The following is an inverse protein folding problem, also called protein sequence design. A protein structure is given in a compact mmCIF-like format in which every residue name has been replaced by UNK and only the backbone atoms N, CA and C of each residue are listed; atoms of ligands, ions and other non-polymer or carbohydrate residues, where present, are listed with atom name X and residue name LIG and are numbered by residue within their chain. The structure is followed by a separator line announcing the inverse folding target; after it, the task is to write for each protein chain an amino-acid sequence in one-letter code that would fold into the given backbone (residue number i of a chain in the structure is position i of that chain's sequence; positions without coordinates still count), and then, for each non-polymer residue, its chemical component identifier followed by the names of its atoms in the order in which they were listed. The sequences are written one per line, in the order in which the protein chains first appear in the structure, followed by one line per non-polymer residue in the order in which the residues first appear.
data_IF_339113408836
#
_entry.id   IF_339113408836
#
_cell.length_a   1.000
_cell.length_b   1.000
_cell.length_c   1.000
_cell.angle_alpha   90.00
_cell.angle_beta   90.00
_cell.angle_gamma   90.00
#
_symmetry.space_group_name_H-M   'P 1'
#
loop_
_entity.id
_entity.type
_entity.pdbx_description
1 polymer ?
#
# COMPACT_ATOMS: atom_id res chain seq x y z
N UNK A 1 -25.95 3.21 10.59
CA UNK A 1 -25.55 1.80 10.16
C UNK A 1 -24.37 1.49 11.15
N UNK A 2 -24.65 0.18 11.69
CA UNK A 2 -23.56 -0.36 12.94
C UNK A 2 -22.33 -0.78 12.49
N UNK A 3 -21.16 -0.10 12.53
CA UNK A 3 -20.16 -0.36 11.77
C UNK A 3 -19.13 -1.63 12.72
N UNK A 4 -19.16 -2.31 12.11
CA UNK A 4 -18.53 -3.83 13.35
C UNK A 4 -16.96 -4.31 12.82
N UNK A 5 -16.45 -3.88 12.00
CA UNK A 5 -15.24 -3.80 11.13
C UNK A 5 -14.58 -2.36 11.08
N UNK A 6 -14.17 -1.50 12.41
CA UNK A 6 -13.33 -0.39 12.13
C UNK A 6 -12.25 -0.04 11.12
N UNK A 7 -11.36 -1.22 11.32
CA UNK A 7 -10.04 -1.19 10.33
C UNK A 7 -10.76 -1.05 8.55
N UNK A 8 -11.24 -2.30 8.63
CA UNK A 8 -11.68 -2.10 7.12
C UNK A 8 -12.38 -0.46 7.00
N UNK A 9 -13.28 -0.04 7.69
CA UNK A 9 -14.22 0.99 7.48
C UNK A 9 -13.05 2.28 7.45
N UNK A 10 -12.18 2.38 8.15
CA UNK A 10 -11.09 3.22 7.82
C UNK A 10 -10.55 3.47 6.53
N UNK A 11 -9.92 2.31 6.13
CA UNK A 11 -9.29 1.81 5.03
C UNK A 11 -10.57 2.12 3.51
N UNK A 12 -11.58 2.43 3.64
CA UNK A 12 -12.90 2.33 2.92
C UNK A 12 -12.71 3.93 2.66
N UNK A 13 -13.06 4.70 3.99
CA UNK A 13 -13.34 6.02 3.86
C UNK A 13 -11.82 6.45 3.34
N UNK A 14 -10.26 6.02 3.46
CA UNK A 14 -9.36 6.58 2.93
C UNK A 14 -9.21 6.58 1.83
N UNK A 15 -9.79 5.47 1.21
CA UNK A 15 -9.82 5.21 -0.54
C UNK A 15 -10.75 6.19 -1.17
N UNK A 16 -11.89 6.17 -0.49
CA UNK A 16 -12.88 7.14 -1.01
C UNK A 16 -12.05 8.61 -1.32
N UNK A 17 -11.98 9.27 -0.19
CA UNK A 17 -11.02 10.42 -0.02
C UNK A 17 -10.10 10.31 -0.91
N UNK A 18 -9.12 10.03 -1.16
CA UNK A 18 -8.21 9.32 -2.24
C UNK A 18 -8.96 9.91 -3.22
N UNK A 19 -9.96 8.93 -3.94
CA UNK A 19 -10.89 9.16 -5.25
C UNK A 19 -11.12 10.77 -5.36
N UNK A 20 -11.47 10.64 -4.30
CA UNK A 20 -12.74 12.15 -4.39
C UNK A 20 -11.20 13.52 -4.92
N UNK A 21 -10.27 13.51 -3.94
CA UNK A 21 -8.72 14.11 -4.23
C UNK A 21 -8.70 13.90 -5.68
N UNK A 22 -8.26 12.64 -6.16
CA UNK A 22 -8.47 12.67 -7.55
C UNK A 22 -8.61 13.28 -8.54
N UNK A 23 -10.26 13.05 -8.44
CA UNK A 23 -11.56 13.67 -9.25
C UNK A 23 -11.15 15.01 -9.19
N UNK A 24 -10.94 15.81 -8.04
CA UNK A 24 -10.68 17.07 -8.06
C UNK A 24 -9.51 17.70 -8.55
N UNK A 25 -8.92 17.16 -8.61
CA UNK A 25 -7.20 17.52 -9.17
C UNK A 25 -7.38 17.45 -10.71
N UNK A 26 -8.01 16.00 -11.49
CA UNK A 26 -7.95 16.09 -12.70
C UNK A 26 -9.34 17.06 -13.24
N UNK A 27 -10.08 17.39 -12.40
CA UNK A 27 -11.42 18.53 -12.66
C UNK A 27 -10.54 20.04 -13.12
N UNK A 28 -9.69 20.25 -11.67
CA UNK A 28 -8.82 21.68 -11.86
C UNK A 28 -7.95 22.14 -12.79
N UNK A 29 -6.91 20.69 -12.93
CA UNK A 29 -5.77 20.79 -14.56
C UNK A 29 -6.60 21.07 -15.91
N UNK A 30 -7.55 19.80 -15.33
CA UNK A 30 -8.30 19.59 -16.87
C UNK A 30 -7.39 18.51 -17.46
N UNK A 31 -7.11 17.38 -16.87
CA UNK A 31 -6.34 16.34 -17.30
C UNK A 31 -6.50 15.25 -17.42
N UNK A 32 -8.59 15.20 -17.87
CA UNK A 32 -9.20 13.44 -17.74
C UNK A 32 -8.64 12.96 -18.96
N UNK A 33 -7.31 12.47 -18.47
CA UNK A 33 -6.80 11.03 -19.17
C UNK A 33 -7.68 9.87 -18.98
N UNK A 34 -7.65 8.83 -19.38
CA UNK A 34 -8.44 7.18 -19.83
C UNK A 34 -7.69 6.93 -18.39
N UNK A 35 -6.24 6.94 -18.18
CA UNK A 35 -5.81 6.52 -16.65
C UNK A 35 -6.00 6.82 -15.75
N UNK A 36 -6.81 7.89 -15.52
CA UNK A 36 -7.23 8.78 -14.89
C UNK A 36 -8.38 8.66 -14.23
N UNK A 37 -9.11 8.16 -15.21
CA UNK A 37 -10.62 8.06 -14.89
C UNK A 37 -11.10 6.62 -14.51
N UNK A 38 -10.02 5.47 -14.95
CA UNK A 38 -10.34 4.32 -14.48
C UNK A 38 -9.79 3.82 -13.27
N UNK A 39 -8.33 4.92 -12.77
CA UNK A 39 -7.81 4.88 -11.57
C UNK A 39 -9.23 5.34 -10.71
N UNK A 40 -9.80 6.64 -10.82
CA UNK A 40 -11.02 7.07 -9.80
C UNK A 40 -11.93 6.39 -9.36
N UNK A 41 -12.26 5.20 -10.88
CA UNK A 41 -13.71 4.62 -10.53
C UNK A 41 -13.06 3.14 -9.84
N UNK A 42 -11.76 3.12 -9.63
CA UNK A 42 -11.26 1.55 -9.28
C UNK A 42 -11.25 2.41 -7.55
N UNK A 43 -11.04 3.26 -7.48
CA UNK A 43 -10.54 3.73 -5.54
C UNK A 43 -11.81 3.81 -5.14
N UNK A 44 -13.23 4.45 -6.00
CA UNK A 44 -14.06 4.27 -5.80
C UNK A 44 -15.20 2.94 -5.71
N UNK A 45 -14.76 1.98 -6.10
CA UNK A 45 -15.19 0.93 -5.97
C UNK A 45 -14.70 -0.05 -5.16
N UNK A 46 -13.18 0.19 -4.95
CA UNK A 46 -12.91 -0.45 -3.83
C UNK A 46 -13.06 0.45 -2.42
N UNK A 47 -13.10 1.48 -2.11
CA UNK A 47 -13.21 2.29 -0.78
C UNK A 47 -15.18 1.78 -0.61
N UNK A 48 -16.11 2.14 -1.50
CA UNK A 48 -17.50 1.68 -0.98
C UNK A 48 -17.61 0.37 -0.81
N UNK A 49 -17.10 -0.48 -1.45
CA UNK A 49 -16.74 -1.80 -1.36
C UNK A 49 -16.29 -2.56 0.10
N UNK A 50 -15.36 -1.30 0.56
CA UNK A 50 -14.73 -1.34 1.91
C UNK A 50 -16.21 -1.18 2.82
N UNK A 51 -16.28 0.14 2.52
CA UNK A 51 -17.32 0.66 3.57
C UNK A 51 -18.80 -0.69 3.71
N UNK A 52 -19.16 -0.93 2.61
CA UNK A 52 -19.93 -2.30 2.88
C UNK A 52 -20.09 -3.70 3.69
N UNK A 53 -18.66 -3.75 3.56
CA UNK A 53 -18.22 -5.33 4.05
C UNK A 53 -17.88 -4.81 5.41
N UNK A 54 -17.32 -3.68 5.69
CA UNK A 54 -17.16 -3.46 7.36
C UNK A 54 -18.29 -3.00 8.32
N UNK A 55 -19.62 -3.06 7.51
CA UNK A 55 -21.11 -2.63 8.13
C UNK A 55 -21.83 -4.07 8.11
N UNK A 56 -20.86 -5.36 7.57
CA UNK A 56 -21.71 -6.53 7.48
C UNK A 56 -20.93 -7.31 9.26
N UNK A 57 -21.84 -7.51 9.85
CA UNK A 57 -21.69 -8.51 10.93
C UNK A 57 -21.54 -9.83 11.08
N UNK A 58 -21.60 -10.13 9.70
CA UNK A 58 -21.64 -12.02 9.24
C UNK A 58 -19.95 -11.83 8.60
N UNK A 59 -19.63 -11.13 8.11
CA UNK A 59 -18.17 -11.31 7.67
C UNK A 59 -17.28 -11.14 8.54
N UNK A 60 -17.76 -9.69 9.38
CA UNK A 60 -16.76 -9.65 10.79
C UNK A 60 -16.48 -11.04 11.15
N UNK A 61 -17.62 -11.98 11.75
CA UNK A 61 -17.38 -13.10 12.42
C UNK A 61 -16.47 -14.07 11.78
N UNK A 62 -16.64 -14.39 10.50
CA UNK A 62 -16.00 -14.99 9.73
C UNK A 62 -14.34 -14.68 9.31
N UNK A 63 -14.21 -12.91 9.36
CA UNK A 63 -12.64 -12.37 9.79
C UNK A 63 -12.06 -12.62 10.88
N UNK A 64 -12.93 -12.85 11.87
CA UNK A 64 -12.35 -12.76 13.29
C UNK A 64 -11.90 -14.43 13.45
N UNK A 65 -13.12 -15.65 12.62
CA UNK A 65 -12.56 -16.89 13.11
C UNK A 65 -11.82 -17.29 12.34
N UNK A 66 -11.21 -16.72 11.45
CA UNK A 66 -9.62 -16.73 10.34
C UNK A 66 -8.73 -16.23 11.36
N UNK A 67 -8.48 -15.00 11.89
CA UNK A 67 -7.45 -14.82 12.67
C UNK A 67 -7.29 -15.55 13.75
N UNK A 68 -8.42 -16.38 14.27
CA UNK A 68 -7.98 -17.14 15.62
C UNK A 68 -7.35 -18.93 15.70
N UNK A 69 -6.79 -18.92 13.96
CA UNK A 69 -6.35 -20.09 13.20
C UNK A 69 -5.05 -19.69 13.67
N UNK A 70 -4.18 -20.54 14.43
CA UNK A 70 -2.51 -20.47 14.88
C UNK A 70 -2.29 -20.56 13.39
N UNK A 71 -2.34 -21.66 12.70
CA UNK A 71 -1.87 -21.71 11.52
C UNK A 71 -1.84 -21.04 10.19
N UNK A 72 -3.24 -19.81 10.38
CA UNK A 72 -3.32 -19.13 9.34
C UNK A 72 -2.26 -17.54 9.69
N UNK A 73 -2.29 -17.51 11.13
CA UNK A 73 -1.35 -16.50 11.55
C UNK A 73 -0.08 -16.36 11.44
N UNK A 74 0.33 -17.84 11.49
CA UNK A 74 1.66 -18.13 11.66
C UNK A 74 1.85 -17.78 9.32
N UNK A 75 1.43 -18.52 8.76
CA UNK A 75 1.36 -18.03 7.35
C UNK A 75 1.05 -16.79 7.01
N UNK A 76 0.36 -15.74 7.60
CA UNK A 76 -0.23 -14.20 7.50
C UNK A 76 1.52 -13.66 7.84
N UNK A 77 2.29 -14.23 9.01
CA UNK A 77 3.05 -13.39 9.42
C UNK A 77 4.80 -13.71 8.57
N UNK A 78 4.68 -15.17 8.02
CA UNK A 78 5.52 -15.52 6.52
C UNK A 78 5.33 -15.13 5.72
N UNK A 79 4.48 -15.06 5.18
CA UNK A 79 4.08 -13.82 4.18
C UNK A 79 4.24 -12.74 4.12
N UNK A 80 3.90 -12.16 5.44
CA UNK A 80 4.47 -10.34 5.04
C UNK A 80 5.81 -10.87 5.42
N UNK A 81 6.28 -11.04 6.00
CA UNK A 81 7.57 -11.29 6.39
C UNK A 81 8.81 -11.55 4.57
N UNK A 82 8.08 -12.17 3.94
CA UNK A 82 8.58 -12.53 2.52
C UNK A 82 8.46 -11.50 1.46
N UNK A 83 6.95 -11.49 1.39
CA UNK A 83 6.39 -10.32 0.77
C UNK A 83 7.49 -8.39 1.29
N UNK A 84 7.65 -8.51 2.04
CA UNK A 84 8.11 -7.39 2.44
C UNK A 84 9.67 -7.11 1.77
N UNK A 85 10.62 -8.39 2.16
CA UNK A 85 11.65 -8.53 1.44
C UNK A 85 11.47 -8.41 0.20
N UNK A 86 11.06 -9.55 -0.74
CA UNK A 86 10.74 -9.19 -2.26
C UNK A 86 10.81 -7.71 -2.65
N UNK A 87 9.60 -7.06 -2.11
CA UNK A 87 9.51 -6.11 -2.47
C UNK A 87 10.31 -5.06 -2.42
N UNK A 88 11.49 -4.98 -1.39
CA UNK A 88 12.54 -4.71 -0.97
C UNK A 88 13.68 -4.45 -2.14
N UNK A 89 13.70 -5.99 -2.83
CA UNK A 89 14.36 -6.54 -3.63
C UNK A 89 14.15 -5.77 -4.84
N UNK A 90 12.67 -5.68 -5.25
CA UNK A 90 12.22 -5.62 -6.60
C UNK A 90 12.28 -4.05 -6.47
N UNK A 91 12.06 -3.26 -4.83
CA UNK A 91 12.64 -2.11 -5.26
C UNK A 91 14.24 -1.30 -5.47
N UNK A 92 14.81 -2.35 -4.81
CA UNK A 92 16.26 -1.94 -4.95
C UNK A 92 16.75 -2.30 -6.36
N UNK A 93 15.99 -3.34 -7.19
CA UNK A 93 16.63 -3.11 -8.78
C UNK A 93 15.69 -2.11 -9.60
N UNK A 94 14.57 -1.93 -9.13
CA UNK A 94 13.91 -0.97 -9.71
C UNK A 94 14.83 0.38 -9.68
N UNK A 95 15.19 0.67 -8.61
CA UNK A 95 15.98 2.10 -8.26
C UNK A 95 17.54 1.97 -8.87
N UNK A 96 18.31 1.08 -9.07
CA UNK A 96 19.23 0.82 -10.19
C UNK A 96 18.66 0.89 -11.29
N UNK A 97 17.58 0.49 -12.18
CA UNK A 97 17.48 0.54 -13.23
C UNK A 97 16.83 2.23 -14.13
N UNK A 98 15.98 2.61 -12.44
CA UNK A 98 15.90 3.94 -12.98
C UNK A 98 17.45 5.01 -13.18
N UNK A 99 18.39 4.67 -12.10
CA UNK A 99 19.17 5.29 -12.67
C UNK A 99 20.30 4.90 -13.61
N UNK A 100 20.49 3.64 -14.18
CA UNK A 100 21.27 3.68 -15.13
C UNK A 100 20.70 4.19 -16.34
N UNK A 101 18.90 4.21 -16.63
CA UNK A 101 18.29 4.97 -17.51
C UNK A 101 17.99 6.77 -17.71
N UNK A 102 18.21 7.12 -16.54
CA UNK A 102 18.50 8.59 -16.10
C UNK A 102 19.49 9.28 -16.50
N UNK A 103 21.09 7.85 -16.04
CA UNK A 103 22.11 8.66 -17.13
C UNK A 103 22.83 8.28 -18.07
N UNK A 104 22.12 7.06 -18.79
CA UNK A 104 22.01 6.82 -20.52
C UNK A 104 21.73 8.12 -21.20
N UNK A 105 19.87 8.44 -20.87
CA UNK A 105 19.57 9.13 -21.36
C UNK A 105 18.99 10.52 -21.01
N UNK A 106 20.11 10.78 -20.30
CA UNK A 106 20.24 12.45 -20.09
C UNK A 106 18.77 12.87 -18.73
N UNK A 107 17.80 11.91 -18.20
CA UNK A 107 16.93 12.51 -17.74
C UNK A 107 16.82 12.60 -16.34
N UNK A 108 17.41 14.23 -16.23
CA UNK A 108 17.30 14.16 -15.05
C UNK A 108 16.02 14.13 -13.53
N UNK A 109 14.75 13.92 -14.18
CA UNK A 109 13.66 13.65 -13.68
C UNK A 109 13.63 12.00 -13.11
N UNK A 110 13.93 11.39 -14.16
CA UNK A 110 14.44 9.91 -14.10
C UNK A 110 15.16 9.17 -12.69
N UNK A 111 16.20 10.32 -12.83
CA UNK A 111 17.04 10.11 -11.48
C UNK A 111 16.66 10.50 -10.07
N UNK A 112 15.91 11.99 -10.02
CA UNK A 112 15.51 12.46 -8.85
C UNK A 112 14.08 10.88 -8.39
N UNK A 113 13.48 10.44 -9.35
CA UNK A 113 12.29 9.56 -8.87
C UNK A 113 13.45 8.31 -8.50
N UNK A 114 14.38 8.08 -9.20
CA UNK A 114 15.19 6.81 -8.60
C UNK A 114 16.04 7.03 -7.40
N UNK A 115 16.05 8.43 -6.57
CA UNK A 115 16.54 9.07 -5.43
C UNK A 115 15.40 8.46 -4.80
N UNK A 116 14.41 9.13 -4.98
CA UNK A 116 13.35 8.97 -3.80
C UNK A 116 13.13 7.56 -3.62
N UNK A 117 12.99 6.42 -4.64
CA UNK A 117 12.88 4.97 -4.60
C UNK A 117 14.18 4.84 -3.73
N UNK A 118 15.28 5.09 -3.91
CA UNK A 118 16.43 5.23 -2.75
C UNK A 118 16.39 5.46 -1.54
N UNK A 119 15.36 6.59 -1.19
CA UNK A 119 15.24 7.04 0.38
C UNK A 119 14.16 6.23 0.59
N UNK A 120 13.16 5.71 -0.26
CA UNK A 120 12.25 4.61 0.47
C UNK A 120 12.98 3.07 1.14
N UNK A 121 13.95 2.44 0.17
CA UNK A 121 14.52 1.42 0.37
C UNK A 121 15.21 1.89 1.44
N UNK A 122 16.14 2.86 2.03
CA UNK A 122 16.43 2.82 2.50
C UNK A 122 15.86 2.96 4.16
N UNK A 123 14.49 3.90 4.14
CA UNK A 123 13.87 3.39 5.96
C UNK A 123 13.53 2.07 5.64
N UNK A 124 12.75 1.40 4.53
CA UNK A 124 12.71 0.17 4.50
C UNK A 124 13.71 -0.81 5.15
N UNK A 125 15.20 -0.48 4.81
CA UNK A 125 16.18 -1.06 5.43
C UNK A 125 16.33 -1.43 7.00
N UNK A 126 16.23 0.25 7.88
CA UNK A 126 16.18 1.15 9.26
C UNK A 126 15.22 -0.02 9.70
N UNK A 127 13.65 0.31 9.21
CA UNK A 127 12.57 -0.22 10.03
C UNK A 127 12.51 -1.69 9.82
N UNK A 128 13.34 -2.39 9.18
CA UNK A 128 13.29 -3.88 9.51
C UNK A 128 14.75 -4.19 10.64
N UNK A 129 15.95 -3.17 10.53
CA UNK A 129 16.67 -3.79 11.52
C UNK A 129 16.43 -2.89 13.08
N UNK A 130 15.69 -2.09 13.17
CA UNK A 130 14.72 -1.37 14.20
C UNK A 130 13.70 -2.27 14.60
N UNK A 131 12.67 -2.77 14.00
CA UNK A 131 11.78 -3.59 14.32
C UNK A 131 12.85 -5.28 14.66
N UNK A 132 13.47 -5.65 14.23
CA UNK A 132 14.49 -6.88 14.29
C UNK A 132 15.28 -6.36 15.77
N UNK A 133 15.59 -5.36 16.38
CA UNK A 133 16.18 -5.11 17.41
C UNK A 133 15.57 -4.96 18.78
N UNK A 134 14.27 -4.33 18.05
CA UNK A 134 12.78 -4.12 19.51
C UNK A 134 12.96 -5.75 19.47
N UNK A 135 12.06 -5.98 18.75
CA UNK A 135 11.68 -7.77 19.43
C UNK A 135 12.31 -8.45 19.81
N UNK A 136 13.96 -8.37 19.28
CA UNK A 136 15.04 -9.29 19.88
C UNK A 136 15.60 -8.95 21.67
N UNK A 137 15.31 -7.56 21.82
CA UNK A 137 15.51 -6.60 23.29
C UNK A 137 14.39 -7.41 23.95
N UNK A 138 13.38 -8.02 23.46
CA UNK A 138 11.78 -7.85 24.28
C UNK A 138 11.61 -9.32 24.86
N UNK A 139 12.86 -10.21 23.96
CA UNK A 139 12.59 -11.71 24.34
C UNK A 139 13.72 -12.17 24.96
#
# INVERSE_FOLDING_TARGET
MKIYNKKIFVSGIFMVILGALNLVTSIVRNDLDISAIILIIALFAFGVGALIRSASQRMMREDKLEDLDERNRFIELKSKSKSFRITQSISFVLMILLLVMGKVYGYERVIAMAAGLAFAFVISMLTEVFTYMYYESKN
#
